data_IF_816421455150
#
_entry.id   IF_816421455150
#
_cell.length_a   1.000
_cell.length_b   1.000
_cell.length_c   1.000
_cell.angle_alpha   90.00
_cell.angle_beta   90.00
_cell.angle_gamma   90.00
#
_symmetry.space_group_name_H-M   'P 1'
#
loop_
_entity.id
_entity.type
_entity.pdbx_description
1 polymer ?
#
# COMPACT_ATOMS: atom_id res chain seq x y z
N UNK A 1 8.47 15.50 -58.17
CA UNK A 1 9.65 15.51 -56.54
C UNK A 1 7.99 15.33 -55.56
N UNK A 2 8.20 14.19 -55.12
CA UNK A 2 6.91 14.07 -53.60
C UNK A 2 7.84 14.56 -52.49
N UNK A 3 7.24 15.73 -51.97
CA UNK A 3 7.58 16.28 -50.82
C UNK A 3 5.98 15.36 -49.70
N UNK A 4 5.93 14.28 -48.96
CA UNK A 4 5.47 13.74 -48.56
C UNK A 4 5.48 14.52 -46.66
N UNK A 5 4.53 15.34 -46.27
CA UNK A 5 4.48 15.78 -45.20
C UNK A 5 4.04 14.49 -44.53
N UNK A 6 4.92 14.30 -43.54
CA UNK A 6 4.79 14.07 -42.38
C UNK A 6 3.68 13.68 -41.41
N UNK A 7 2.70 12.98 -41.16
CA UNK A 7 1.89 12.96 -40.99
C UNK A 7 2.60 12.03 -39.48
N UNK A 8 2.52 13.90 -38.22
CA UNK A 8 3.62 13.07 -37.53
C UNK A 8 2.50 12.82 -36.30
N UNK A 9 2.47 11.38 -36.39
CA UNK A 9 1.40 10.56 -35.67
C UNK A 9 1.59 11.33 -34.32
N UNK A 10 0.64 11.72 -33.59
CA UNK A 10 0.58 12.10 -32.12
C UNK A 10 -0.16 10.50 -31.92
N UNK A 11 0.97 9.79 -31.34
CA UNK A 11 0.86 9.31 -30.21
C UNK A 11 0.45 9.32 -29.09
N UNK A 12 -0.83 8.63 -28.59
CA UNK A 12 -0.73 8.03 -27.43
C UNK A 12 -0.46 9.19 -26.32
N UNK A 13 -1.77 9.77 -26.34
CA UNK A 13 -2.57 10.60 -25.58
C UNK A 13 -3.51 9.09 -24.72
N UNK A 14 -2.60 8.48 -24.37
CA UNK A 14 -3.44 7.40 -23.10
C UNK A 14 -4.64 8.15 -22.95
N UNK A 15 -5.69 7.26 -22.78
CA UNK A 15 -7.17 7.96 -22.92
C UNK A 15 -7.53 8.29 -21.30
N UNK A 16 -7.27 9.44 -20.80
CA UNK A 16 -7.10 10.14 -19.68
C UNK A 16 -7.85 11.44 -20.22
N UNK A 17 -9.39 10.97 -19.94
CA UNK A 17 -10.68 12.30 -19.81
C UNK A 17 -10.20 12.75 -18.68
N UNK A 18 -9.08 14.15 -18.77
CA UNK A 18 -8.87 15.30 -18.19
C UNK A 18 -9.59 15.62 -16.79
N UNK A 19 -9.03 14.97 -15.96
CA UNK A 19 -9.82 15.40 -14.40
C UNK A 19 -10.67 13.63 -13.64
N UNK A 20 -10.79 12.57 -14.76
CA UNK A 20 -11.30 11.02 -14.11
C UNK A 20 -10.50 10.80 -12.80
N UNK A 21 -10.69 10.43 -12.09
CA UNK A 21 -10.21 9.54 -10.50
C UNK A 21 -10.58 7.96 -10.43
N UNK A 22 -9.33 7.85 -10.41
CA UNK A 22 -9.16 6.31 -10.25
C UNK A 22 -9.87 5.45 -8.67
N UNK A 23 -10.72 5.25 -8.90
CA UNK A 23 -11.07 4.43 -7.25
C UNK A 23 -10.22 3.43 -6.28
N UNK A 24 -9.39 4.22 -5.29
CA UNK A 24 -8.69 2.85 -4.47
C UNK A 24 -9.22 1.96 -3.90
N UNK A 25 -10.62 1.26 -4.33
CA UNK A 25 -11.09 0.08 -3.52
C UNK A 25 -11.38 -0.87 -4.82
N UNK A 26 -11.82 -0.07 -6.13
CA UNK A 26 -12.45 -0.95 -7.04
C UNK A 26 -11.95 -0.56 -7.97
N UNK A 27 -10.80 0.04 -8.12
CA UNK A 27 -10.13 0.35 -9.63
C UNK A 27 -10.89 1.16 -10.80
N UNK A 28 -12.39 1.03 -10.13
CA UNK A 28 -13.31 1.76 -11.31
C UNK A 28 -12.83 3.35 -11.49
N UNK A 29 -12.47 3.35 -12.81
CA UNK A 29 -12.50 5.10 -13.69
C UNK A 29 -13.07 5.77 -13.19
N UNK A 30 -13.86 6.79 -12.34
CA UNK A 30 -14.96 7.41 -12.52
C UNK A 30 -14.75 8.67 -12.87
N UNK A 31 -15.19 9.52 -13.50
CA UNK A 31 -15.50 10.89 -13.45
C UNK A 31 -15.21 12.11 -12.56
N UNK A 32 -14.62 13.08 -12.74
CA UNK A 32 -14.23 14.00 -11.67
C UNK A 32 -14.85 14.79 -11.00
N UNK A 33 -16.49 15.31 -11.49
CA UNK A 33 -17.19 15.48 -10.99
C UNK A 33 -17.70 14.36 -9.98
N UNK A 34 -18.11 13.59 -9.85
CA UNK A 34 -18.29 12.17 -8.65
C UNK A 34 -17.69 12.68 -7.64
N UNK A 35 -18.69 12.59 -6.52
CA UNK A 35 -18.13 12.89 -5.14
C UNK A 35 -17.83 11.17 -5.00
N UNK A 36 -18.61 9.78 -5.22
CA UNK A 36 -18.63 8.78 -4.73
C UNK A 36 -17.96 7.75 -6.54
N UNK A 37 -17.42 6.64 -5.97
CA UNK A 37 -17.61 5.81 -6.98
C UNK A 37 -18.69 4.76 -7.39
N UNK A 38 -19.14 5.45 -8.72
CA UNK A 38 -20.36 4.77 -8.96
C UNK A 38 -20.39 3.14 -9.09
N UNK A 39 -19.54 2.65 -9.20
CA UNK A 39 -19.65 0.74 -8.72
C UNK A 39 -18.86 0.89 -7.83
N UNK A 40 -18.93 1.08 -6.55
CA UNK A 40 -18.61 0.47 -5.27
C UNK A 40 -19.31 1.92 -4.03
N UNK A 41 -19.44 2.97 -4.71
CA UNK A 41 -20.02 3.68 -3.26
C UNK A 41 -19.21 4.52 -2.57
N UNK A 42 -17.45 4.14 -2.66
CA UNK A 42 -16.65 4.64 -2.65
C UNK A 42 -16.81 6.26 -1.97
N UNK A 43 -16.16 6.64 -1.60
CA UNK A 43 -16.07 8.60 -1.31
C UNK A 43 -14.68 8.51 -1.71
N UNK A 44 -14.78 9.79 -2.90
CA UNK A 44 -13.36 10.18 -3.71
C UNK A 44 -12.63 10.94 -2.76
N UNK A 45 -11.31 10.31 -2.60
CA UNK A 45 -10.27 10.47 -1.36
C UNK A 45 -10.11 11.91 -0.87
N UNK A 46 -11.34 12.83 0.17
CA UNK A 46 -11.05 14.08 0.84
C UNK A 46 -10.49 13.97 1.94
N UNK A 47 -9.52 12.84 2.57
CA UNK A 47 -8.74 13.49 3.26
C UNK A 47 -7.26 13.89 3.22
N UNK A 48 -7.43 15.33 2.99
CA UNK A 48 -6.62 16.38 2.86
C UNK A 48 -6.01 16.66 4.18
N UNK A 49 -6.34 16.18 5.61
CA UNK A 49 -5.72 16.42 6.30
C UNK A 49 -4.40 14.41 6.59
N UNK A 50 -3.24 15.12 7.07
CA UNK A 50 -2.28 14.58 7.11
C UNK A 50 -2.44 13.71 7.99
N UNK A 51 -2.41 12.14 7.98
CA UNK A 51 -2.66 11.25 9.12
C UNK A 51 -2.02 11.38 10.44
N UNK A 52 -2.68 11.48 11.76
CA UNK A 52 -2.06 11.32 12.44
C UNK A 52 -1.85 10.78 13.40
N UNK A 53 -1.03 9.68 13.74
CA UNK A 53 -0.95 8.67 13.86
C UNK A 53 -0.91 8.68 14.93
N UNK A 54 -1.66 7.83 16.39
CA UNK A 54 -1.77 7.92 17.56
C UNK A 54 -1.03 7.33 18.59
N UNK A 55 -0.19 7.96 19.02
CA UNK A 55 1.13 7.82 19.52
C UNK A 55 0.89 6.77 20.84
N UNK A 56 -0.30 6.42 21.47
CA UNK A 56 -0.52 5.27 22.59
C UNK A 56 -0.51 3.86 21.05
N UNK A 57 -0.56 4.19 20.09
CA UNK A 57 -0.97 3.03 19.22
C UNK A 57 -0.23 2.33 18.76
N UNK A 58 0.83 3.73 18.15
CA UNK A 58 2.21 3.72 18.09
C UNK A 58 3.50 2.74 19.33
N UNK A 59 3.09 3.00 20.22
CA UNK A 59 4.03 2.55 21.90
C UNK A 59 3.58 1.19 21.77
N UNK A 60 2.15 0.66 22.16
CA UNK A 60 1.39 -0.49 21.86
C UNK A 60 2.22 -1.41 20.89
N UNK A 61 2.37 -1.09 20.50
CA UNK A 61 2.50 -1.57 18.82
C UNK A 61 3.96 -1.99 18.76
N UNK A 62 4.97 -0.86 19.31
CA UNK A 62 6.31 -1.62 19.79
C UNK A 62 6.57 -2.52 20.74
N UNK A 63 6.03 -2.07 21.32
CA UNK A 63 5.84 -3.37 22.64
C UNK A 63 5.25 -4.32 22.45
N UNK A 64 4.21 -4.71 21.77
CA UNK A 64 4.05 -6.11 21.32
C UNK A 64 4.96 -6.49 20.31
N UNK A 65 5.90 -6.26 20.00
CA UNK A 65 6.56 -6.19 18.37
C UNK A 65 7.97 -6.48 19.05
N UNK A 66 7.99 -5.81 20.54
CA UNK A 66 9.68 -6.13 21.20
C UNK A 66 9.20 -7.39 21.85
N UNK A 67 7.86 -7.75 22.28
CA UNK A 67 7.73 -9.04 23.00
C UNK A 67 7.60 -9.87 22.16
N UNK A 68 7.17 -10.03 20.84
CA UNK A 68 7.31 -11.02 20.13
C UNK A 68 8.53 -11.53 19.66
N UNK A 69 9.71 -9.96 19.40
CA UNK A 69 10.77 -10.53 18.96
C UNK A 69 11.83 -11.15 20.54
N UNK A 70 11.42 -11.09 21.13
CA UNK A 70 12.14 -11.61 23.10
C UNK A 70 11.62 -13.13 23.17
N UNK A 71 10.51 -13.28 22.59
CA UNK A 71 9.61 -14.65 22.68
C UNK A 71 9.99 -15.41 22.02
N UNK A 72 10.70 -14.75 20.39
CA UNK A 72 10.93 -15.41 19.15
C UNK A 72 12.69 -15.93 19.83
N UNK A 73 13.10 -15.19 20.07
CA UNK A 73 14.77 -15.50 20.42
C UNK A 73 14.45 -16.00 21.92
N UNK A 74 14.02 -15.98 22.59
CA UNK A 74 14.06 -16.86 23.94
C UNK A 74 13.44 -18.15 23.15
N UNK A 75 12.57 -18.12 22.59
CA UNK A 75 12.25 -19.73 22.52
C UNK A 75 13.24 -20.37 21.62
N UNK A 76 13.80 -19.66 20.61
CA UNK A 76 15.24 -19.61 19.39
C UNK A 76 16.27 -20.61 20.48
N UNK A 77 16.62 -19.48 21.17
CA UNK A 77 18.28 -19.52 22.53
C UNK A 77 17.31 -20.19 23.21
N UNK A 78 16.07 -21.07 23.71
CA UNK A 78 15.57 -21.99 24.43
C UNK A 78 15.76 -23.22 23.82
N UNK A 79 15.52 -22.89 22.51
CA UNK A 79 15.83 -24.77 21.78
C UNK A 79 17.20 -25.01 21.48
N UNK A 80 17.88 -24.04 21.24
CA UNK A 80 19.11 -24.27 20.79
C UNK A 80 19.75 -24.72 22.25
N UNK A 81 19.79 -23.70 23.11
CA UNK A 81 20.34 -24.77 24.58
C UNK A 81 19.90 -25.67 25.24
N UNK A 82 18.45 -26.11 24.72
CA UNK A 82 17.64 -27.72 25.02
C UNK A 82 18.55 -28.45 24.55
N UNK A 83 19.05 -27.81 22.79
CA UNK A 83 19.83 -28.94 21.70
C UNK A 83 21.07 -29.31 22.12
N UNK A 84 22.10 -28.19 22.82
CA UNK A 84 23.27 -28.27 23.33
C UNK A 84 23.18 -29.30 24.07
N UNK A 85 22.22 -29.40 25.21
CA UNK A 85 22.20 -30.05 26.40
C UNK A 85 21.45 -31.60 26.09
N UNK A 86 20.79 -32.20 24.88
CA UNK A 86 20.55 -33.24 24.86
C UNK A 86 21.75 -34.23 24.17
N UNK A 87 23.13 -33.56 23.47
CA UNK A 87 23.95 -34.35 23.18
C UNK A 87 25.39 -34.63 24.37
N UNK A 88 25.37 -34.47 25.31
CA UNK A 88 25.85 -34.69 26.47
C UNK A 88 25.35 -35.66 27.44
N UNK A 89 25.09 -37.14 26.23
CA UNK A 89 24.72 -38.18 27.31
C UNK A 89 24.74 -39.27 26.03
#
# INVERSE_FOLDING_TARGET
MSTKKRNRSKAEEEGFEPGSWECTVCTFRNRHEAFKCEMCDTRKGTSTRKPRLNQNVVQHHTVVQNFVLFILAVEGVHTYTLIENKDVK
#
